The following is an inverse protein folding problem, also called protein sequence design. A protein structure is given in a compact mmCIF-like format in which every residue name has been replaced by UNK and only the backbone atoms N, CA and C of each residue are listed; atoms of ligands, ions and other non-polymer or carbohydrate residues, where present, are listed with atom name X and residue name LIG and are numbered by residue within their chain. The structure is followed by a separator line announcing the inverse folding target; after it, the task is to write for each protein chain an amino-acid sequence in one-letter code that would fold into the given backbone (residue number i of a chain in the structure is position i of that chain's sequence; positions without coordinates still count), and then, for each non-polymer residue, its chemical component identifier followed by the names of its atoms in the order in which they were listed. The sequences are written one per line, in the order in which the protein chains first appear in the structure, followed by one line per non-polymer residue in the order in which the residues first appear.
data_IF_232703212527
#
_entry.id   IF_232703212527
#
_cell.length_a   1.000
_cell.length_b   1.000
_cell.length_c   1.000
_cell.angle_alpha   90.00
_cell.angle_beta   90.00
_cell.angle_gamma   90.00
#
_symmetry.space_group_name_H-M   'P 1'
#
loop_
_entity.id
_entity.type
_entity.pdbx_description
1 polymer ?
#
# COMPACT_ATOMS: atom_id res chain seq x y z
N UNK A 1 -14.02 11.05 -15.12
CA UNK A 1 -12.66 11.70 -14.94
C UNK A 1 -12.29 11.13 -13.70
N UNK A 2 -10.83 10.27 -13.39
CA UNK A 2 -10.42 9.60 -12.37
C UNK A 2 -8.96 9.77 -12.44
N UNK A 3 -9.06 10.44 -10.97
CA UNK A 3 -7.99 10.41 -10.47
C UNK A 3 -6.81 9.32 -9.49
N UNK A 4 -6.08 8.55 -9.31
CA UNK A 4 -5.63 7.32 -8.44
C UNK A 4 -4.27 8.38 -7.82
N UNK A 5 -3.88 7.91 -6.56
CA UNK A 5 -3.25 8.74 -5.72
C UNK A 5 -2.67 8.01 -4.97
N UNK A 6 -1.06 7.45 -5.70
CA UNK A 6 0.00 6.43 -5.69
C UNK A 6 0.65 5.65 -6.12
N UNK A 7 1.60 5.03 -6.57
CA UNK A 7 2.54 4.44 -7.54
C UNK A 7 2.66 3.10 -6.93
N UNK A 8 2.57 2.12 -6.08
CA UNK A 8 2.64 0.47 -6.22
C UNK A 8 1.27 -0.27 -6.79
N UNK A 9 1.66 -1.49 -7.00
CA UNK A 9 1.14 -2.22 -7.62
C UNK A 9 -0.81 -1.91 -7.24
N UNK A 10 -1.10 -1.68 -6.08
CA UNK A 10 -2.56 -1.24 -6.11
C UNK A 10 -2.91 0.25 -6.96
N UNK A 11 -2.17 0.81 -7.35
CA UNK A 11 -2.80 2.51 -7.87
C UNK A 11 -2.40 1.48 -9.44
N UNK A 12 -1.67 0.86 -9.90
CA UNK A 12 -1.39 0.24 -11.00
C UNK A 12 -3.53 -0.76 -11.66
N UNK A 13 -3.72 -1.43 -10.39
CA UNK A 13 -4.74 -2.28 -10.52
C UNK A 13 -6.35 -0.85 -10.55
N UNK A 14 -5.76 -0.22 -9.63
CA UNK A 14 -7.18 0.80 -9.98
C UNK A 14 -7.08 1.74 -11.16
N UNK A 15 -5.90 1.78 -11.68
CA UNK A 15 -5.68 3.02 -12.86
C UNK A 15 -6.18 1.79 -13.96
N UNK A 16 -5.81 0.77 -14.31
CA UNK A 16 -6.25 0.18 -15.17
C UNK A 16 -7.38 -0.60 -15.51
N UNK A 17 -8.18 -0.77 -14.08
CA UNK A 17 -9.60 -1.06 -13.94
C UNK A 17 -10.40 -0.04 -14.17
N UNK A 18 -10.12 1.68 -13.71
CA UNK A 18 -10.65 2.66 -14.25
C UNK A 18 -10.86 2.73 -15.86
N UNK A 19 -10.02 2.65 -16.46
CA UNK A 19 -10.11 2.46 -17.91
C UNK A 19 -10.57 1.30 -18.59
N UNK A 20 -10.66 0.24 -17.85
CA UNK A 20 -11.65 -0.68 -18.76
C UNK A 20 -13.11 -0.73 -18.42
N UNK A 21 -13.37 0.23 -16.93
CA UNK A 21 -14.80 0.55 -16.23
C UNK A 21 -15.69 2.08 -17.63
N UNK A 22 -14.50 2.52 -18.10
CA UNK A 22 -14.92 3.18 -19.51
C UNK A 22 -15.00 4.81 -18.73
N UNK A 23 -13.73 4.90 -17.88
CA UNK A 23 -13.33 6.48 -17.65
C UNK A 23 -13.20 7.04 -18.62
N UNK A 24 -13.60 8.18 -19.25
CA UNK A 24 -13.03 9.30 -20.46
C UNK A 24 -11.63 9.40 -19.69
N UNK A 25 -11.12 9.53 -19.01
CA UNK A 25 -9.76 9.94 -18.53
C UNK A 25 -9.15 9.34 -17.20
N UNK A 26 -8.07 8.73 -17.13
CA UNK A 26 -7.57 8.16 -15.46
C UNK A 26 -6.35 9.23 -15.82
N UNK A 27 -5.79 9.46 -14.53
CA UNK A 27 -4.39 10.25 -14.22
C UNK A 27 -3.88 9.23 -12.90
N UNK A 28 -2.86 8.76 -12.98
CA UNK A 28 -2.08 8.72 -12.18
C UNK A 28 -0.78 9.37 -11.11
N UNK A 29 -1.21 10.03 -9.98
CA UNK A 29 -0.21 10.95 -9.78
C UNK A 29 0.25 10.08 -8.44
N UNK A 30 1.58 10.57 -8.57
CA UNK A 30 2.86 9.70 -8.04
C UNK A 30 3.74 11.20 -7.36
N UNK A 31 4.09 11.05 -5.35
CA UNK A 31 5.29 11.94 -4.90
C UNK A 31 6.21 12.10 -5.69
N UNK A 32 6.98 10.92 -6.24
CA UNK A 32 8.25 10.83 -6.12
C UNK A 32 8.40 10.97 -8.10
N UNK A 33 9.54 10.77 -8.50
CA UNK A 33 10.02 10.29 -9.90
C UNK A 33 9.34 8.87 -10.60
N UNK A 34 9.73 8.42 -11.59
CA UNK A 34 8.95 7.27 -12.65
C UNK A 34 10.04 5.75 -11.50
N UNK A 35 11.14 6.32 -11.61
CA UNK A 35 12.18 5.55 -11.23
C UNK A 35 12.30 4.62 -9.64
N UNK A 36 11.61 5.65 -8.92
CA UNK A 36 11.33 5.32 -7.24
C UNK A 36 10.01 4.85 -7.28
N UNK A 37 9.38 4.85 -8.32
CA UNK A 37 7.78 3.95 -8.59
C UNK A 37 8.00 2.62 -7.86
N UNK A 38 7.08 1.56 -6.67
CA UNK A 38 7.37 0.70 -6.01
C UNK A 38 6.59 -0.35 -7.29
N UNK A 39 5.59 0.32 -8.04
CA UNK A 39 4.72 -0.48 -8.15
C UNK A 39 5.72 -1.22 -9.90
N UNK A 40 5.52 -3.00 -10.03
CA UNK A 40 6.09 -3.50 -11.08
C UNK A 40 6.31 -2.53 -12.57
N UNK A 41 7.67 -2.65 -12.77
CA UNK A 41 7.56 -1.72 -14.19
C UNK A 41 6.81 -2.65 -15.39
N UNK A 42 6.58 -3.54 -15.35
CA UNK A 42 5.75 -4.39 -16.25
C UNK A 42 3.93 -3.50 -16.12
N UNK A 43 4.03 -3.43 -14.74
CA UNK A 43 2.39 -3.32 -14.49
C UNK A 43 2.41 -1.16 -15.01
N UNK A 44 3.44 -0.73 -15.03
CA UNK A 44 3.43 0.69 -15.08
C UNK A 44 3.73 0.96 -16.71
N UNK A 45 4.10 0.18 -17.42
CA UNK A 45 4.25 0.31 -18.84
C UNK A 45 2.73 -0.65 -19.45
N UNK A 46 2.33 -1.31 -18.81
CA UNK A 46 0.84 -1.85 -19.55
C UNK A 46 0.58 -0.56 -19.12
N UNK A 47 -0.21 -0.20 -17.85
CA UNK A 47 -1.03 1.11 -17.86
C UNK A 47 -0.73 2.22 -18.72
N UNK A 48 0.24 2.69 -19.32
CA UNK A 48 0.97 3.59 -20.33
C UNK A 48 0.21 3.27 -21.21
N UNK A 49 0.54 1.62 -21.86
CA UNK A 49 -0.36 1.37 -23.06
C UNK A 49 -1.57 1.36 -23.30
N UNK A 50 -2.37 1.56 -22.21
CA UNK A 50 -3.98 1.34 -21.88
C UNK A 50 -4.25 2.69 -22.21
N UNK A 51 -3.43 3.85 -21.92
CA UNK A 51 -3.61 5.50 -21.93
C UNK A 51 -3.85 6.00 -20.60
N UNK A 52 -3.38 5.75 -19.30
CA UNK A 52 -3.13 5.90 -17.96
C UNK A 52 -2.11 7.26 -18.69
N UNK A 53 -2.53 8.51 -17.74
CA UNK A 53 -1.94 9.34 -17.46
C UNK A 53 -1.20 9.54 -16.48
N UNK A 54 0.13 10.01 -16.42
CA UNK A 54 1.11 9.80 -15.77
C UNK A 54 1.65 11.01 -14.81
N UNK A 55 1.44 11.78 -13.79
CA UNK A 55 2.13 12.79 -12.77
C UNK A 55 2.87 12.50 -11.90
N UNK A 56 4.25 12.64 -11.88
CA UNK A 56 4.92 12.32 -11.23
C UNK A 56 5.38 13.57 -10.41
N UNK A 57 6.62 13.90 -9.29
CA UNK A 57 6.48 14.59 -8.62
C UNK A 57 5.46 15.82 -8.09
N UNK A 58 4.20 14.69 -7.81
CA UNK A 58 2.97 15.43 -7.22
C UNK A 58 2.88 14.86 -6.12
N UNK A 59 2.53 15.42 -4.90
CA UNK A 59 1.88 15.33 -3.54
C UNK A 59 -0.19 15.59 -3.62
N UNK A 60 -1.05 14.92 -2.83
CA UNK A 60 -1.94 15.53 -3.16
C UNK A 60 -1.99 16.31 -1.54
N UNK A 61 -2.49 17.41 -1.34
CA UNK A 61 -2.59 18.23 -0.43
C UNK A 61 -3.92 18.91 0.35
N UNK A 62 -5.07 18.78 -0.64
CA UNK A 62 -6.30 18.39 -0.72
C UNK A 62 -6.72 17.93 -1.36
N UNK A 63 -8.42 17.01 -0.86
CA UNK A 63 -9.47 17.02 -1.62
C UNK A 63 -10.36 17.98 -1.71
N UNK A 64 -10.77 18.62 -3.33
CA UNK A 64 -11.48 19.80 -3.57
C UNK A 64 -13.02 19.68 -4.25
N UNK A 65 -14.04 19.94 -3.37
CA UNK A 65 -14.98 20.15 -3.70
C UNK A 65 -15.70 21.21 -4.44
N UNK A 66 -17.23 21.11 -4.79
CA UNK A 66 -17.32 22.22 -5.75
C UNK A 66 -17.81 23.23 -4.41
N UNK A 67 -17.96 24.74 -4.87
CA UNK A 67 -18.06 25.52 -3.90
C UNK A 67 -19.78 25.76 -3.88
N UNK A 68 -20.35 25.11 -4.56
CA UNK A 68 -21.59 25.41 -4.64
C UNK A 68 -22.43 23.86 -4.18
N UNK A 69 -22.17 23.25 -4.36
CA UNK A 69 -22.29 21.64 -3.95
C UNK A 69 -21.03 20.88 -3.31
N UNK A 70 -20.82 21.11 -1.57
CA UNK A 70 -19.85 20.98 -0.54
C UNK A 70 -19.86 19.31 -1.09
N UNK A 71 -20.95 18.03 -0.94
CA UNK A 71 -21.10 17.05 -1.18
C UNK A 71 -20.86 16.35 -2.61
N UNK A 72 -20.13 17.06 -3.65
CA UNK A 72 -19.68 17.10 -4.94
C UNK A 72 -18.17 17.21 -5.20
N UNK A 73 -17.45 15.94 -5.09
CA UNK A 73 -15.99 16.14 -5.80
C UNK A 73 -15.85 16.75 -6.85
N UNK A 74 -14.82 18.01 -6.89
CA UNK A 74 -14.41 18.15 -7.78
C UNK A 74 -12.55 18.55 -8.77
N UNK A 75 -12.30 18.01 -7.67
CA UNK A 75 -11.02 17.48 -8.02
C UNK A 75 -9.56 17.21 -6.98
N UNK A 76 -8.49 17.32 -7.12
CA UNK A 76 -7.33 17.25 -5.89
C UNK A 76 -6.46 18.57 -6.16
N UNK A 77 -5.85 19.08 -4.78
CA UNK A 77 -5.12 19.68 -5.19
C UNK A 77 -3.69 19.54 -4.78
N UNK A 78 -2.89 19.43 -5.87
CA UNK A 78 -1.93 19.02 -6.16
C UNK A 78 -0.35 20.04 -5.59
N UNK A 79 0.47 19.41 -4.79
CA UNK A 79 1.79 20.35 -4.65
C UNK A 79 2.80 19.83 -5.35
N UNK A 80 3.98 20.30 -6.12
CA UNK A 80 5.28 20.07 -6.51
C UNK A 80 6.05 19.47 -5.94
N UNK A 81 6.93 18.48 -5.71
CA UNK A 81 7.61 17.69 -4.80
C UNK A 81 9.19 17.64 -5.69
N UNK A 82 10.22 17.29 -4.67
CA UNK A 82 11.27 16.44 -5.65
C UNK A 82 11.83 15.60 -4.75
N UNK A 83 13.03 14.68 -5.11
CA UNK A 83 13.65 14.29 -3.82
C UNK A 83 14.55 15.06 -3.13
N UNK A 84 14.87 14.27 -1.70
CA UNK A 84 15.44 14.79 -0.97
C UNK A 84 16.95 13.75 -0.71
N UNK A 85 17.65 14.30 -0.02
CA UNK A 85 19.29 13.74 -0.30
C UNK A 85 18.52 12.25 0.32
N UNK A 86 19.25 11.06 0.11
CA UNK A 86 19.01 9.85 0.80
C UNK A 86 19.23 10.11 2.34
N UNK A 87 18.48 9.51 3.08
CA UNK A 87 18.80 8.82 4.48
C UNK A 87 20.04 8.00 4.69
N UNK A 88 20.63 8.01 6.00
CA UNK A 88 21.77 7.21 6.20
C UNK A 88 21.18 5.58 6.04
N UNK A 89 20.12 5.07 5.59
CA UNK A 89 20.15 3.83 5.26
C UNK A 89 19.15 3.77 3.77
N UNK A 90 20.08 5.07 3.10
CA UNK A 90 19.90 5.03 1.52
C UNK A 90 18.13 5.72 1.19
N UNK A 91 17.28 5.78 1.91
CA UNK A 91 15.79 5.95 1.49
C UNK A 91 16.32 7.12 0.80
N UNK A 92 15.54 7.98 0.06
CA UNK A 92 14.90 9.26 -0.84
C UNK A 92 13.61 9.23 0.06
N UNK A 93 13.98 10.51 0.76
CA UNK A 93 12.70 10.94 1.03
C UNK A 93 12.04 12.21 0.06
N UNK A 94 10.85 12.69 0.33
CA UNK A 94 10.65 13.62 -0.75
C UNK A 94 9.94 14.86 -0.46
N UNK A 95 10.37 16.06 -0.80
CA UNK A 95 9.88 17.17 -0.03
C UNK A 95 9.10 18.11 -1.06
N UNK A 96 7.77 18.83 -0.23
CA UNK A 96 7.15 19.85 -1.10
C UNK A 96 7.74 21.44 -1.29
N UNK A 97 7.81 21.49 -2.38
CA UNK A 97 8.10 22.82 -3.11
C UNK A 97 6.84 24.03 -3.01
N UNK A 98 7.70 24.93 -2.32
CA UNK A 98 6.72 26.18 -1.80
C UNK A 98 6.43 26.90 -2.82
N UNK A 99 5.13 27.16 -3.22
CA UNK A 99 4.45 27.97 -4.45
C UNK A 99 3.73 27.79 -5.43
N UNK A 100 4.09 26.49 -5.75
CA UNK A 100 3.47 25.48 -6.86
C UNK A 100 2.54 24.49 -6.84
N UNK A 101 1.11 24.94 -6.10
CA UNK A 101 0.00 24.07 -6.25
C UNK A 101 -0.41 24.47 -7.23
N UNK A 102 -1.47 23.33 -7.67
CA UNK A 102 -2.24 22.90 -8.86
C UNK A 102 -3.44 22.40 -8.46
N UNK A 103 -4.34 23.06 -9.07
CA UNK A 103 -5.63 21.89 -9.23
C UNK A 103 -5.41 20.63 -10.44
N UNK A 104 -6.18 19.69 -10.08
CA UNK A 104 -6.34 18.63 -11.07
C UNK A 104 -7.97 18.05 -10.77
N UNK A 105 -8.66 18.17 -11.65
CA UNK A 105 -9.89 17.74 -12.07
C UNK A 105 -10.34 16.66 -11.74
N UNK A 106 -11.47 16.34 -11.03
CA UNK A 106 -11.61 14.66 -10.95
C UNK A 106 -12.77 14.62 -10.33
N UNK A 107 -13.53 13.56 -10.83
CA UNK A 107 -14.99 13.44 -10.76
C UNK A 107 -14.73 11.80 -9.87
N UNK A 108 -14.03 11.11 -10.00
CA UNK A 108 -13.90 10.37 -8.78
C UNK A 108 -12.15 10.58 -8.68
N UNK A 109 -12.18 10.09 -7.05
CA UNK A 109 -10.38 10.02 -6.39
C UNK A 109 -10.20 8.70 -5.77
N UNK A 110 -9.45 7.98 -6.11
CA UNK A 110 -9.01 6.50 -5.54
C UNK A 110 -7.68 6.58 -4.46
N UNK A 111 -7.51 6.53 -3.72
CA UNK A 111 -6.41 6.37 -2.72
C UNK A 111 -5.75 5.02 -2.39
N UNK A 112 -4.71 5.21 -3.29
CA UNK A 112 -3.70 4.08 -3.18
C UNK A 112 -2.54 3.90 -2.56
N UNK A 113 -2.40 4.44 -1.10
CA UNK A 113 -1.32 4.81 -0.47
C UNK A 113 -0.55 3.59 0.13
N UNK A 114 -1.33 2.43 -0.28
CA UNK A 114 -0.87 1.21 0.40
C UNK A 114 -1.73 1.14 1.58
N UNK A 115 -1.61 -0.19 2.62
CA UNK A 115 -2.22 -0.15 4.37
C UNK A 115 -1.38 -0.24 5.14
N UNK A 116 -2.04 -0.01 6.84
CA UNK A 116 -1.01 -0.53 7.38
C UNK A 116 -1.85 -1.43 8.66
N UNK A 117 -0.50 -2.10 9.44
CA UNK A 117 -2.13 -2.84 10.47
C UNK A 117 -2.76 -2.32 11.32
N UNK A 118 -3.64 -3.05 11.07
CA UNK A 118 -5.33 -2.75 11.76
C UNK A 118 -5.44 -3.73 12.84
N UNK A 119 -4.65 -3.71 13.76
CA UNK A 119 -4.44 -4.52 15.26
C UNK A 119 -6.19 -4.75 15.44
N UNK A 120 -6.63 -5.92 15.73
CA UNK A 120 -7.81 -6.19 16.25
C UNK A 120 -8.19 -6.00 17.87
N UNK A 121 -9.15 -4.87 18.60
CA UNK A 121 -9.22 -5.00 19.92
C UNK A 121 -8.86 -6.00 21.20
N UNK A 122 -9.38 -7.38 20.41
CA UNK A 122 -9.03 -8.20 21.17
C UNK A 122 -7.74 -9.33 21.02
N UNK A 123 -6.97 -8.64 19.98
CA UNK A 123 -4.65 -8.73 20.93
C UNK A 123 -4.53 -9.08 21.92
N UNK A 124 -5.04 -7.61 22.63
CA UNK A 124 -4.42 -7.03 23.93
C UNK A 124 -5.17 -8.52 24.83
N UNK A 125 -6.48 -8.88 25.14
CA UNK A 125 -7.00 -10.05 25.79
C UNK A 125 -6.30 -10.90 25.83
N UNK A 126 -5.47 -11.56 24.44
CA UNK A 126 -4.75 -12.86 24.33
C UNK A 126 -3.40 -12.39 24.35
N UNK A 127 -3.04 -10.97 24.59
CA UNK A 127 -1.39 -10.67 25.12
C UNK A 127 -0.46 -10.94 24.00
N UNK A 128 -1.16 -10.61 22.90
CA UNK A 128 -0.24 -10.25 21.02
C UNK A 128 0.59 -9.22 21.16
N UNK A 129 1.66 -10.18 21.09
CA UNK A 129 3.18 -8.92 21.18
C UNK A 129 3.07 -8.13 19.53
N UNK A 130 3.29 -6.84 19.30
CA UNK A 130 3.25 -6.06 18.29
C UNK A 130 4.45 -5.00 18.37
N UNK A 131 4.93 -5.13 17.30
CA UNK A 131 5.92 -3.27 16.95
C UNK A 131 5.20 -2.27 17.01
N UNK A 132 5.82 -1.62 16.66
CA UNK A 132 5.33 0.11 16.70
C UNK A 132 4.85 0.51 15.40
N UNK A 133 4.49 -0.36 14.30
CA UNK A 133 4.02 -0.25 13.11
C UNK A 133 2.52 -1.57 13.71
N UNK A 134 2.29 -1.87 14.46
CA UNK A 134 0.84 -2.29 14.61
C UNK A 134 1.10 -4.21 14.10
N UNK A 135 2.44 -4.59 13.45
CA UNK A 135 2.75 -6.10 12.87
C UNK A 135 3.02 -7.02 13.99
N UNK A 136 2.60 -8.32 13.80
CA UNK A 136 2.27 -9.33 15.01
C UNK A 136 4.30 -9.64 15.11
N UNK A 137 4.36 -9.59 16.39
CA UNK A 137 5.95 -10.43 16.34
C UNK A 137 5.52 -11.84 16.32
N UNK A 138 6.43 -12.80 15.94
CA UNK A 138 6.72 -14.23 15.66
C UNK A 138 7.78 -14.88 15.61
N UNK A 139 7.74 -15.97 16.34
CA UNK A 139 9.27 -16.74 16.45
C UNK A 139 9.92 -17.11 17.70
N UNK A 140 8.87 -16.37 18.55
CA UNK A 140 8.70 -16.35 20.25
C UNK A 140 9.28 -18.02 20.86
N UNK A 141 8.45 -19.01 19.81
CA UNK A 141 8.89 -20.35 20.38
C UNK A 141 9.34 -21.05 19.19
N UNK A 142 7.84 -21.61 18.55
CA UNK A 142 7.86 -22.23 17.12
C UNK A 142 8.02 -21.38 16.16
N UNK A 143 8.39 -21.95 14.89
CA UNK A 143 8.31 -20.73 13.39
C UNK A 143 7.05 -20.04 13.50
N UNK A 144 6.68 -19.16 13.14
CA UNK A 144 5.71 -18.08 12.85
C UNK A 144 4.33 -18.02 14.57
N UNK A 145 5.57 -18.49 15.52
CA UNK A 145 4.52 -18.07 16.74
C UNK A 145 4.38 -16.91 17.34
N UNK A 146 3.19 -16.49 17.65
CA UNK A 146 3.03 -15.39 18.45
C UNK A 146 3.62 -15.60 19.55
N UNK A 147 3.75 -14.31 20.54
CA UNK A 147 3.61 -14.37 22.09
C UNK A 147 2.83 -15.30 22.64
N UNK A 148 1.55 -15.63 22.55
CA UNK A 148 0.24 -16.48 22.57
C UNK A 148 0.57 -17.48 22.35
N UNK A 149 0.91 -18.54 22.84
CA UNK A 149 1.66 -20.00 22.78
C UNK A 149 0.67 -20.93 21.24
N UNK A 150 -0.73 -20.28 21.78
CA UNK A 150 -1.34 -21.32 20.21
C UNK A 150 -1.94 -20.07 19.37
N UNK A 151 -1.46 -18.98 18.82
CA UNK A 151 -1.75 -18.38 18.13
C UNK A 151 -0.57 -18.40 17.34
N UNK A 152 -0.66 -18.55 15.70
CA UNK A 152 0.27 -18.47 14.73
C UNK A 152 -0.04 -17.36 13.97
N UNK A 153 0.71 -16.31 12.92
CA UNK A 153 0.35 -15.31 12.34
C UNK A 153 1.54 -15.51 11.27
N UNK A 154 1.41 -15.17 10.09
CA UNK A 154 2.12 -15.09 8.98
C UNK A 154 1.39 -14.21 7.84
N UNK A 155 2.14 -13.64 6.27
CA UNK A 155 2.02 -12.67 5.29
C UNK A 155 1.97 -11.17 6.27
N UNK A 156 1.19 -10.62 5.32
CA UNK A 156 0.93 -8.75 5.45
C UNK A 156 1.00 -8.16 7.03
N UNK A 157 0.64 -9.34 8.07
CA UNK A 157 -0.14 -8.97 9.38
C UNK A 157 1.70 -9.03 9.96
N UNK A 158 2.33 -10.08 9.54
CA UNK A 158 3.81 -9.99 10.18
C UNK A 158 4.75 -9.24 9.34
N UNK A 159 5.09 -9.06 7.88
CA UNK A 159 5.91 -8.60 6.98
C UNK A 159 5.45 -7.08 6.74
N UNK A 160 3.94 -6.53 6.89
CA UNK A 160 3.62 -5.59 6.23
C UNK A 160 2.85 -5.74 4.61
N UNK A 161 3.05 -5.05 3.64
CA UNK A 161 2.88 -4.78 2.21
C UNK A 161 4.04 -6.11 1.86
N UNK A 162 3.83 -7.27 1.52
CA UNK A 162 4.96 -8.03 0.88
C UNK A 162 4.06 -8.36 0.04
N UNK A 163 4.53 -9.53 -0.72
CA UNK A 163 4.37 -10.85 -1.88
C UNK A 163 3.59 -11.85 -1.59
N UNK A 164 2.39 -12.58 -2.45
CA UNK A 164 1.97 -13.50 -1.97
C UNK A 164 2.67 -14.84 -1.86
N UNK A 165 3.95 -14.88 -2.75
CA UNK A 165 4.71 -15.37 -2.45
C UNK A 165 5.64 -16.00 -0.64
N UNK A 166 5.42 -14.79 -0.54
CA UNK A 166 5.91 -14.80 0.66
C UNK A 166 4.98 -14.88 1.84
N UNK A 167 3.57 -15.03 1.80
CA UNK A 167 2.20 -15.15 2.35
C UNK A 167 2.02 -16.20 2.21
N UNK A 168 2.27 -17.21 1.13
CA UNK A 168 2.44 -18.46 1.10
C UNK A 168 3.00 -19.27 2.17
N UNK A 169 4.33 -18.37 1.71
CA UNK A 169 5.74 -19.28 2.60
C UNK A 169 5.23 -19.53 3.74
N UNK A 170 5.09 -17.75 4.51
CA UNK A 170 4.28 -18.23 5.97
C UNK A 170 3.48 -18.64 6.58
N UNK A 171 2.40 -19.29 5.80
CA UNK A 171 1.18 -20.08 6.00
C UNK A 171 2.24 -21.21 6.18
N UNK A 172 2.43 -21.70 5.08
CA UNK A 172 3.23 -23.55 4.99
C UNK A 172 4.41 -23.64 6.49
N UNK A 173 4.89 -22.62 6.86
CA UNK A 173 6.27 -22.62 7.91
C UNK A 173 5.20 -22.94 8.80
N UNK A 174 4.08 -21.94 9.13
CA UNK A 174 3.09 -21.79 10.39
C UNK A 174 2.68 -22.91 10.21
N UNK A 175 1.90 -23.61 9.73
CA UNK A 175 1.36 -25.01 8.85
C UNK A 175 1.96 -26.30 9.96
N UNK A 176 3.39 -26.26 9.80
CA UNK A 176 4.48 -27.35 9.69
C UNK A 176 5.01 -26.77 11.56
N UNK A 177 4.41 -25.59 12.03
CA UNK A 177 4.67 -25.48 13.48
C UNK A 177 3.43 -25.69 14.28
N UNK A 178 2.49 -25.52 14.04
CA UNK A 178 0.95 -26.10 13.85
C UNK A 178 0.93 -27.80 14.03
N UNK A 179 1.19 -28.13 12.84
CA UNK A 179 1.93 -29.54 13.25
C UNK A 179 2.40 -30.04 14.68
N UNK A 180 3.41 -29.77 14.57
CA UNK A 180 4.14 -29.61 15.60
C UNK A 180 3.51 -29.91 16.91
N UNK A 181 3.14 -28.76 17.55
CA UNK A 181 2.63 -28.39 18.38
C UNK A 181 1.40 -29.20 18.74
N UNK A 182 0.73 -29.59 17.88
CA UNK A 182 -0.37 -30.93 17.94
C UNK A 182 -0.21 -31.97 17.82
N UNK A 183 1.06 -32.53 17.91
CA UNK A 183 2.04 -34.10 17.66
C UNK A 183 1.39 -34.61 16.53
N UNK A 184 0.63 -34.10 15.73
CA UNK A 184 0.12 -34.67 14.03
C UNK A 184 1.79 -35.11 13.72
N UNK A 185 1.77 -36.42 14.32
CA UNK A 185 2.60 -37.15 12.62
C UNK A 185 2.61 -37.24 11.62
N UNK A 186 2.90 -37.16 10.54
CA UNK A 186 2.91 -37.02 8.92
C UNK A 186 2.55 -38.48 8.90
N UNK A 187 2.00 -38.76 7.95
CA UNK A 187 1.31 -40.25 7.14
C UNK A 187 2.32 -39.82 6.52
N UNK A 188 3.01 -41.19 6.52
CA UNK A 188 4.22 -41.14 5.61
C UNK A 188 3.64 -41.88 4.23
#
# INVERSE_FOLDING_TARGET
RVVVLGGGDTAMDCVRSAIRLGAASVTCVYRRDEQDMPGSRREVNNARDEGVNFLFNRQPIAIEVDPAQPDRLSGVRLARTEATAPDAEGRRGCRVLDGAQTSLSADIVLLAFGFRASPAPWFDDFGLSRDSGGLLQVGTGLPYQTSHPKVFAGGDNVRGADLVVTAVHDGREAGEAIARMLTVRRAA
#
